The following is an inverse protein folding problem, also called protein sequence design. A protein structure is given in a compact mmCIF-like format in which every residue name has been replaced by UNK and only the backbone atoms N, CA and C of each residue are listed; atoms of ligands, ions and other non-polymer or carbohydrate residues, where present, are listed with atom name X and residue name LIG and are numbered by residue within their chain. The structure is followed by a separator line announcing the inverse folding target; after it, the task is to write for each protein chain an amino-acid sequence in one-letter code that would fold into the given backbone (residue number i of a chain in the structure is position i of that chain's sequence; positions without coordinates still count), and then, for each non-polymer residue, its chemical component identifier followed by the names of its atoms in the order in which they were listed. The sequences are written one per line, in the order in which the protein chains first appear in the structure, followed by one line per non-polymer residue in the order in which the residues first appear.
data_IF_341486428691
#
_entry.id   IF_341486428691
#
_cell.length_a   1.000
_cell.length_b   1.000
_cell.length_c   1.000
_cell.angle_alpha   90.00
_cell.angle_beta   90.00
_cell.angle_gamma   90.00
#
_symmetry.space_group_name_H-M   'P 1'
#
loop_
_entity.id
_entity.type
_entity.pdbx_description
1 polymer ?
#
# COMPACT_ATOMS: atom_id res chain seq x y z
N UNK A 1 -26.94 -6.58 -10.35
CA UNK A 1 -26.51 -5.88 -8.54
C UNK A 1 -24.74 -5.34 -8.99
N UNK A 2 -23.80 -6.94 -9.07
CA UNK A 2 -22.36 -6.34 -9.79
C UNK A 2 -22.54 -4.98 -10.53
N UNK A 3 -23.22 -4.50 -11.58
CA UNK A 3 -23.06 -3.16 -12.44
C UNK A 3 -23.10 -1.94 -11.99
N UNK A 4 -24.21 -2.11 -10.87
CA UNK A 4 -24.25 -0.77 -9.99
C UNK A 4 -22.77 -0.41 -8.97
N UNK A 5 -22.52 -1.46 -8.59
CA UNK A 5 -21.00 -1.62 -7.84
C UNK A 5 -19.97 -0.92 -8.52
N UNK A 6 -19.53 -1.71 -10.10
CA UNK A 6 -18.71 -0.97 -11.00
C UNK A 6 -18.74 0.30 -11.49
N UNK A 7 -19.81 0.48 -11.90
CA UNK A 7 -20.07 1.95 -12.33
C UNK A 7 -20.12 3.02 -10.62
N UNK A 8 -19.99 2.78 -9.53
CA UNK A 8 -20.11 3.39 -8.44
C UNK A 8 -18.53 3.57 -8.77
N UNK A 9 -17.62 2.80 -8.95
CA UNK A 9 -16.00 2.62 -8.44
C UNK A 9 -15.69 2.66 -9.68
N UNK A 10 -16.55 3.45 -10.94
CA UNK A 10 -16.03 3.91 -12.33
C UNK A 10 -15.80 5.38 -12.12
N UNK A 11 -14.13 5.66 -12.50
CA UNK A 11 -13.72 6.69 -11.74
C UNK A 11 -13.16 7.49 -10.80
N UNK A 12 -12.46 5.99 -9.97
CA UNK A 12 -11.89 6.03 -8.96
C UNK A 12 -10.68 5.23 -9.05
N UNK A 13 -9.35 5.61 -8.21
CA UNK A 13 -8.31 5.24 -8.27
C UNK A 13 -8.10 3.79 -7.77
N UNK A 14 -8.25 2.71 -8.18
CA UNK A 14 -8.63 1.31 -7.68
C UNK A 14 -7.04 0.60 -7.29
N UNK A 15 -6.92 -0.26 -6.46
CA UNK A 15 -5.80 -0.66 -5.53
C UNK A 15 -5.35 -0.74 -6.51
N UNK A 16 -3.55 0.50 -6.55
CA UNK A 16 -2.49 0.24 -7.48
C UNK A 16 -1.58 -0.63 -6.34
N UNK A 17 -0.26 -0.69 -6.79
CA UNK A 17 1.16 -1.26 -6.09
C UNK A 17 1.70 -1.05 -5.17
N UNK A 18 1.44 0.25 -4.90
CA UNK A 18 1.58 1.26 -3.87
C UNK A 18 0.30 0.93 -2.59
N UNK A 19 -0.73 0.84 -2.92
CA UNK A 19 -1.94 0.48 -2.01
C UNK A 19 -1.86 -1.04 -1.73
N UNK A 20 -1.38 -1.71 -2.59
CA UNK A 20 -1.32 -3.50 -2.37
C UNK A 20 0.46 -3.31 -1.46
N UNK A 21 1.31 -2.60 -1.34
CA UNK A 21 2.61 -2.76 -0.67
C UNK A 21 2.09 -2.17 1.09
N UNK A 22 1.02 -0.97 1.27
CA UNK A 22 0.84 -0.82 2.28
C UNK A 22 0.00 -1.67 3.17
N UNK A 23 -0.99 -2.01 2.08
CA UNK A 23 -1.68 -3.37 2.68
C UNK A 23 -1.06 -4.51 3.39
N UNK A 24 -0.20 -4.73 3.03
CA UNK A 24 0.57 -5.67 3.04
C UNK A 24 1.34 -5.41 4.52
N UNK A 25 2.12 -3.96 4.23
CA UNK A 25 3.29 -3.41 5.42
C UNK A 25 1.57 -3.39 6.73
N UNK A 26 0.37 -3.05 6.43
CA UNK A 26 -0.76 -2.81 7.43
C UNK A 26 -0.85 -4.26 8.26
N UNK A 27 -0.70 -5.02 7.45
CA UNK A 27 -1.51 -6.52 7.68
C UNK A 27 0.17 -7.25 8.37
N UNK A 28 1.36 -6.69 7.94
CA UNK A 28 2.72 -7.46 8.58
C UNK A 28 2.70 -6.15 9.93
N UNK A 29 2.28 -5.38 10.41
CA UNK A 29 2.31 -4.62 11.14
C UNK A 29 1.16 -5.40 12.12
N UNK A 30 -0.05 -5.65 11.92
CA UNK A 30 -0.77 -6.10 12.43
C UNK A 30 -0.33 -7.62 13.07
N UNK A 31 -0.11 -8.20 12.29
CA UNK A 31 0.37 -9.64 12.64
C UNK A 31 1.77 -9.41 13.72
N UNK A 32 2.90 -8.60 13.53
CA UNK A 32 3.77 -8.38 14.42
C UNK A 32 3.25 -7.75 15.96
N UNK A 33 2.14 -6.90 15.60
CA UNK A 33 1.59 -6.43 16.93
C UNK A 33 1.04 -7.75 17.61
N UNK A 34 0.91 -8.65 17.37
CA UNK A 34 -0.06 -10.12 18.36
C UNK A 34 1.33 -10.70 18.82
N UNK A 35 2.32 -10.59 18.58
CA UNK A 35 3.15 -11.53 18.90
C UNK A 35 4.50 -10.35 20.44
N UNK A 36 3.74 -9.09 20.41
CA UNK A 36 4.51 -8.04 21.34
C UNK A 36 3.55 -7.34 22.07
N UNK A 37 3.71 -7.72 23.64
CA UNK A 37 3.14 -7.11 24.42
C UNK A 37 3.29 -5.49 25.20
N UNK A 38 1.81 -5.33 25.61
CA UNK A 38 1.81 -3.67 26.68
C UNK A 38 2.27 -2.87 25.62
N UNK A 39 3.91 -2.08 25.87
CA UNK A 39 4.36 -0.81 25.03
C UNK A 39 4.45 -1.00 23.54
N UNK A 40 4.99 -2.22 23.17
CA UNK A 40 5.44 -2.36 21.46
C UNK A 40 4.09 -2.67 20.88
N UNK A 41 3.32 -2.94 22.00
CA UNK A 41 1.42 -3.58 21.11
C UNK A 41 0.81 -1.81 20.49
N UNK A 42 0.89 -0.93 21.13
CA UNK A 42 0.79 0.30 21.03
C UNK A 42 1.37 1.30 20.10
N UNK A 43 2.64 1.42 20.38
CA UNK A 43 4.06 2.04 19.02
C UNK A 43 3.65 0.86 17.51
N UNK A 44 3.45 -0.05 17.70
CA UNK A 44 2.73 -0.96 16.02
C UNK A 44 1.57 -0.36 15.83
N UNK A 45 0.50 -0.61 16.79
CA UNK A 45 -0.78 -0.32 16.23
C UNK A 45 -1.14 0.57 15.96
N UNK A 46 -0.29 2.12 16.59
CA UNK A 46 -0.49 3.68 15.97
C UNK A 46 -0.30 3.59 14.87
N UNK A 47 0.77 3.32 14.00
CA UNK A 47 1.44 3.39 12.91
C UNK A 47 0.68 2.76 11.46
N UNK A 48 -0.13 1.51 12.01
CA UNK A 48 -1.18 0.26 11.35
C UNK A 48 -2.50 1.45 10.81
N UNK A 49 -2.90 1.94 12.28
CA UNK A 49 -3.95 3.17 11.74
C UNK A 49 -3.97 3.43 11.30
N UNK A 50 -2.74 4.79 11.32
CA UNK A 50 -2.35 5.52 10.22
C UNK A 50 -2.49 5.53 8.67
N UNK A 51 -1.71 4.36 8.71
CA UNK A 51 -1.66 3.60 7.30
C UNK A 51 -2.51 3.33 6.85
N UNK A 52 -3.40 2.27 7.65
CA UNK A 52 -5.16 2.34 7.05
C UNK A 52 -5.86 3.04 6.85
N UNK A 53 -5.77 4.34 7.25
CA UNK A 53 -5.97 5.65 7.07
C UNK A 53 -6.17 6.53 5.89
N UNK A 54 -4.33 6.52 5.93
CA UNK A 54 -4.14 6.95 4.47
C UNK A 54 -4.78 5.98 3.43
N UNK A 55 -4.26 4.24 3.54
CA UNK A 55 -4.98 3.80 2.07
C UNK A 55 -5.90 3.78 1.70
N UNK A 56 -7.01 4.64 2.98
CA UNK A 56 -8.51 4.35 2.32
C UNK A 56 -8.64 5.84 2.00
N UNK A 57 -8.19 7.03 2.34
CA UNK A 57 -7.81 8.60 1.75
C UNK A 57 -7.51 8.53 0.66
N UNK A 58 -6.87 7.69 -0.14
CA UNK A 58 -5.68 7.15 -1.34
C UNK A 58 -6.43 6.73 -2.44
N UNK A 59 -7.59 5.79 -1.74
CA UNK A 59 -8.49 4.81 -2.62
C UNK A 59 -9.83 5.86 -3.47
N UNK A 60 -10.16 7.00 -1.91
CA UNK A 60 -11.24 7.76 -2.19
C UNK A 60 -10.71 8.76 -3.10
N UNK A 61 -9.26 9.06 -2.93
CA UNK A 61 -9.09 10.21 -3.83
C UNK A 61 -9.14 10.37 -5.42
N UNK A 62 -9.71 11.56 -5.91
CA UNK A 62 -10.12 11.54 -7.25
C UNK A 62 -9.12 12.29 -7.74
N UNK A 63 -7.97 12.60 -7.09
CA UNK A 63 -6.77 13.13 -7.69
C UNK A 63 -5.89 12.36 -8.71
N UNK A 64 -6.46 11.35 -9.59
CA UNK A 64 -5.77 10.30 -10.71
C UNK A 64 -4.22 10.49 -11.32
N UNK A 65 -3.89 12.29 -11.76
CA UNK A 65 -2.67 12.24 -11.39
C UNK A 65 -1.71 12.39 -10.74
N UNK A 66 -1.77 12.83 -9.50
CA UNK A 66 -1.19 12.73 -8.92
C UNK A 66 -0.48 11.76 -7.75
N UNK A 67 -1.69 10.74 -7.77
CA UNK A 67 -1.44 8.93 -7.53
C UNK A 67 -0.53 8.29 -8.47
N UNK A 68 -0.98 8.65 -9.90
CA UNK A 68 0.06 7.72 -11.00
C UNK A 68 1.63 8.36 -10.61
N UNK A 69 1.88 9.73 -10.28
CA UNK A 69 2.87 10.20 -10.25
C UNK A 69 3.90 9.62 -9.18
N UNK A 70 3.06 9.47 -7.83
CA UNK A 70 3.42 8.63 -6.48
C UNK A 70 3.78 7.26 -6.79
N UNK A 71 2.93 6.58 -7.57
CA UNK A 71 2.84 5.03 -8.08
C UNK A 71 4.23 5.29 -9.03
N UNK A 72 4.28 5.78 -9.73
CA UNK A 72 5.08 6.01 -11.33
C UNK A 72 6.72 5.66 -10.24
N UNK A 73 6.77 6.86 -8.94
CA UNK A 73 7.56 6.83 -8.04
C UNK A 73 8.54 5.60 -7.59
N UNK A 74 7.33 5.28 -6.74
CA UNK A 74 7.36 3.44 -6.30
C UNK A 74 7.78 2.55 -7.02
N UNK A 75 6.87 2.54 -8.32
CA UNK A 75 7.69 1.59 -9.40
C UNK A 75 9.30 1.68 -9.93
N UNK A 76 9.61 3.06 -10.07
CA UNK A 76 10.75 2.96 -10.49
C UNK A 76 11.88 2.88 -9.25
N UNK A 77 11.39 3.08 -7.87
CA UNK A 77 12.62 2.33 -6.82
C UNK A 77 12.21 1.12 -6.80
N UNK A 78 11.19 0.45 -7.08
CA UNK A 78 10.90 -1.29 -6.69
C UNK A 78 11.92 -1.66 -8.62
N UNK A 79 11.82 -1.42 -9.11
CA UNK A 79 12.24 -1.68 -10.53
C UNK A 79 13.72 -1.57 -10.24
N UNK A 80 14.17 -0.60 -9.76
CA UNK A 80 15.98 -0.53 -9.49
C UNK A 80 16.33 -1.50 -9.01
N UNK A 81 15.56 -2.04 -7.56
CA UNK A 81 16.26 -2.77 -6.80
C UNK A 81 15.50 -4.28 -7.32
N UNK A 82 14.97 -4.61 -8.30
CA UNK A 82 14.68 -5.72 -8.84
C UNK A 82 15.72 -6.51 -9.68
N UNK A 83 15.78 -5.05 -10.64
CA UNK A 83 17.38 -4.82 -11.12
C UNK A 83 18.75 -5.45 -10.59
N UNK A 84 18.81 -4.87 -9.44
CA UNK A 84 19.88 -5.26 -8.67
C UNK A 84 20.16 -6.57 -8.42
N UNK A 85 18.69 -7.44 -7.72
CA UNK A 85 18.59 -8.77 -7.86
C UNK A 85 18.74 -9.61 -8.60
N UNK A 86 18.39 -9.13 -10.15
CA UNK A 86 18.41 -9.95 -11.31
C UNK A 86 19.69 -10.45 -11.40
N UNK A 87 20.69 -9.28 -11.27
CA UNK A 87 22.37 -8.97 -11.94
C UNK A 87 22.94 -10.02 -10.43
N UNK A 88 22.53 -9.77 -9.37
CA UNK A 88 22.95 -10.82 -8.33
C UNK A 88 23.45 -12.47 -9.09
N UNK A 89 21.89 -12.20 -9.32
CA UNK A 89 21.05 -13.94 -9.40
C UNK A 89 21.70 -14.36 -10.33
N UNK A 90 22.27 -13.96 -11.97
CA UNK A 90 22.78 -14.24 -13.20
C UNK A 90 24.51 -14.18 -12.99
N UNK A 91 24.82 -14.51 -12.02
CA UNK A 91 26.51 -14.28 -11.21
C UNK A 91 26.77 -15.36 -10.82
#
# INVERSE_FOLDING_TARGET
MKQKLSRFMYGRYGIDELSKFLSYACLALIFLSVFFRDAARFVLFLPAIAGLIYSYYRIFSKDFSKRRQENAKYLHLKSRFDNWRRLRLDM
#
